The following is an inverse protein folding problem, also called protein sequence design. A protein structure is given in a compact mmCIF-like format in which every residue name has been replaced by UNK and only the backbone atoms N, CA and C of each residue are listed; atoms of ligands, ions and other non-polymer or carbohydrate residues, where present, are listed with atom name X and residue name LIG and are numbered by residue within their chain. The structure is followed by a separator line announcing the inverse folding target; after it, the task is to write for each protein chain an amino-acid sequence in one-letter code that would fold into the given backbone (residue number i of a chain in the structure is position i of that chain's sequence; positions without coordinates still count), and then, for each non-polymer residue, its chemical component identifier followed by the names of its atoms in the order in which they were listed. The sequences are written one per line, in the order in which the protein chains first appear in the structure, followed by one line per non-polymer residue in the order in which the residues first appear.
data_IF_629324248480
#
_entry.id   IF_629324248480
#
_cell.length_a   1.000
_cell.length_b   1.000
_cell.length_c   1.000
_cell.angle_alpha   90.00
_cell.angle_beta   90.00
_cell.angle_gamma   90.00
#
_symmetry.space_group_name_H-M   'P 1'
#
loop_
_entity.id
_entity.type
_entity.pdbx_description
1 polymer ?
#
# COMPACT_ATOMS: atom_id res chain seq x y z
N UNK A 1 46.13 -23.02 5.68
CA UNK A 1 44.85 -23.82 5.94
C UNK A 1 44.01 -22.52 4.79
N UNK A 2 43.62 -23.12 3.53
CA UNK A 2 42.72 -22.23 3.33
C UNK A 2 41.39 -22.67 4.32
N UNK A 3 40.35 -21.28 4.37
CA UNK A 3 39.40 -21.18 5.03
C UNK A 3 38.68 -21.62 3.80
N UNK A 4 38.01 -22.59 3.70
CA UNK A 4 36.58 -22.95 3.30
C UNK A 4 35.40 -23.04 3.91
N UNK A 5 35.16 -22.20 4.57
CA UNK A 5 34.31 -20.86 4.62
C UNK A 5 33.00 -21.25 3.50
N UNK A 6 32.11 -21.19 3.59
CA UNK A 6 30.84 -20.51 2.73
C UNK A 6 30.47 -18.88 2.32
N UNK A 7 30.55 -18.71 1.59
CA UNK A 7 30.54 -17.45 0.74
C UNK A 7 29.12 -17.08 -0.04
N UNK A 8 28.32 -16.42 0.42
CA UNK A 8 27.54 -16.33 -0.81
C UNK A 8 27.02 -14.45 -1.12
N UNK A 9 26.49 -13.97 -2.08
CA UNK A 9 26.39 -13.03 -2.31
C UNK A 9 25.00 -12.82 -2.99
N UNK A 10 24.08 -12.15 -2.21
CA UNK A 10 22.95 -11.74 -2.27
C UNK A 10 22.48 -10.09 -3.01
N UNK A 11 21.94 -10.23 -3.88
CA UNK A 11 21.62 -9.27 -4.55
C UNK A 11 20.12 -8.44 -4.17
N UNK A 12 19.57 -7.82 -4.24
CA UNK A 12 18.36 -6.95 -3.94
C UNK A 12 17.85 -5.77 -5.36
N UNK A 13 17.30 -6.67 -6.01
CA UNK A 13 16.94 -6.08 -7.42
C UNK A 13 15.41 -5.84 -7.34
N UNK A 14 15.31 -4.58 -8.95
CA UNK A 14 14.11 -4.79 -9.22
C UNK A 14 13.38 -6.14 -10.17
N UNK A 15 12.35 -6.37 -9.92
CA UNK A 15 11.48 -7.28 -11.11
C UNK A 15 11.85 -7.56 -12.19
N UNK A 16 11.07 -5.64 -13.01
CA UNK A 16 11.31 -5.66 -14.35
C UNK A 16 12.53 -4.98 -14.80
N UNK A 17 13.43 -4.11 -13.96
CA UNK A 17 14.60 -3.58 -14.40
C UNK A 17 16.11 -3.83 -14.08
N UNK A 18 15.50 -5.27 -13.58
CA UNK A 18 17.17 -6.05 -13.04
C UNK A 18 18.05 -5.12 -11.87
N UNK A 19 17.27 -3.61 -11.69
CA UNK A 19 19.12 -2.98 -10.48
C UNK A 19 18.40 -3.58 -9.36
N UNK A 20 19.75 -3.20 -8.97
CA UNK A 20 19.78 -2.90 -7.36
C UNK A 20 19.10 -2.20 -7.09
N UNK A 21 18.42 -2.46 -5.47
CA UNK A 21 17.33 -1.96 -4.63
C UNK A 21 18.16 -1.67 -3.57
N UNK A 22 18.41 -0.29 -2.86
CA UNK A 22 18.44 0.58 -1.88
C UNK A 22 17.70 0.72 -0.80
N UNK A 23 17.71 0.67 0.92
CA UNK A 23 16.64 0.41 1.37
C UNK A 23 16.05 -0.36 1.84
N UNK A 24 16.16 -1.58 1.56
CA UNK A 24 15.51 -2.62 2.07
C UNK A 24 15.56 -3.71 3.00
N UNK A 25 15.30 -3.84 3.97
CA UNK A 25 15.41 -4.47 5.39
C UNK A 25 15.68 -5.47 5.59
N UNK A 26 16.20 -6.11 5.18
CA UNK A 26 16.29 -7.73 4.84
C UNK A 26 17.54 -9.00 5.94
N UNK A 27 16.46 -10.17 6.24
CA UNK A 27 17.28 -11.19 7.14
C UNK A 27 17.82 -12.23 6.48
N UNK A 28 18.58 -13.15 7.21
CA UNK A 28 19.20 -14.43 7.11
C UNK A 28 18.31 -15.31 7.74
N UNK A 29 17.74 -16.30 7.95
CA UNK A 29 16.69 -17.08 8.99
C UNK A 29 17.39 -18.58 8.53
N UNK A 30 17.70 -19.15 10.17
CA UNK A 30 17.41 -20.52 9.89
C UNK A 30 16.24 -21.42 9.91
N UNK A 31 15.94 -22.95 10.26
CA UNK A 31 15.32 -23.50 9.74
C UNK A 31 14.11 -23.30 10.88
N UNK A 32 15.01 -22.69 12.43
CA UNK A 32 14.18 -22.27 13.52
C UNK A 32 13.79 -20.81 13.32
N UNK A 33 13.69 -19.98 12.74
CA UNK A 33 13.41 -18.82 12.54
C UNK A 33 14.50 -17.60 13.57
N UNK A 34 15.76 -18.37 13.91
CA UNK A 34 16.96 -17.40 14.73
C UNK A 34 16.99 -16.82 12.95
N UNK A 35 17.52 -14.97 13.70
CA UNK A 35 18.42 -14.30 12.39
C UNK A 35 19.96 -14.53 12.56
N UNK A 36 20.30 -15.29 11.41
CA UNK A 36 22.02 -14.99 11.40
C UNK A 36 22.59 -14.66 10.78
N UNK A 37 21.60 -13.34 9.75
CA UNK A 37 22.20 -12.25 9.65
C UNK A 37 20.89 -11.11 9.32
N UNK A 38 21.27 -9.82 9.65
CA UNK A 38 20.50 -8.97 9.25
C UNK A 38 21.21 -6.89 9.16
N UNK A 39 20.48 -6.94 7.98
CA UNK A 39 21.18 -5.58 6.95
C UNK A 39 20.17 -4.58 6.31
N UNK A 40 20.64 -3.77 6.16
CA UNK A 40 19.78 -2.48 5.17
C UNK A 40 20.21 -2.92 3.64
N UNK A 41 20.09 -2.96 2.43
CA UNK A 41 20.84 -2.67 1.01
C UNK A 41 21.07 -1.21 1.41
N UNK A 42 22.57 -1.63 0.23
CA UNK A 42 22.98 -0.28 0.04
C UNK A 42 23.02 -0.30 -1.91
N UNK A 43 21.79 -0.57 -2.35
CA UNK A 43 22.01 -0.60 -3.51
C UNK A 43 23.41 -1.26 -4.17
N UNK A 44 23.99 -2.39 -3.69
CA UNK A 44 25.27 -3.83 -4.06
C UNK A 44 25.14 -4.67 -3.65
N UNK A 45 25.36 -5.68 -4.17
CA UNK A 45 25.22 -6.98 -3.81
C UNK A 45 25.95 -7.60 -2.36
N UNK A 46 25.28 -7.89 -1.48
CA UNK A 46 25.66 -7.56 0.16
C UNK A 46 26.88 -9.42 0.44
N UNK A 47 27.54 -9.68 0.99
CA UNK A 47 28.42 -10.46 1.27
C UNK A 47 28.24 -11.14 2.34
N UNK A 48 27.96 -12.14 2.73
CA UNK A 48 27.83 -12.71 3.68
C UNK A 48 28.65 -14.36 3.73
N UNK A 49 29.67 -14.69 4.59
CA UNK A 49 30.93 -15.81 5.20
C UNK A 49 29.93 -16.59 6.16
N UNK A 50 30.43 -17.78 6.54
CA UNK A 50 30.31 -18.58 7.21
C UNK A 50 28.50 -19.12 7.86
N UNK A 51 27.95 -18.83 6.65
CA UNK A 51 26.25 -19.63 7.00
C UNK A 51 26.71 -21.13 7.22
N UNK A 52 25.41 -21.50 7.64
CA UNK A 52 25.41 -22.97 7.23
C UNK A 52 25.37 -23.65 6.18
N UNK A 53 25.56 -24.99 5.83
CA UNK A 53 25.72 -25.15 4.37
C UNK A 53 24.63 -26.49 4.33
N UNK A 54 24.08 -27.03 3.61
CA UNK A 54 23.47 -28.39 3.45
C UNK A 54 22.37 -28.45 4.10
N UNK A 55 21.70 -26.61 5.37
CA UNK A 55 20.19 -26.97 5.80
C UNK A 55 19.58 -25.69 4.55
N UNK A 56 18.79 -25.83 4.68
CA UNK A 56 17.70 -24.66 3.96
C UNK A 56 17.43 -23.41 5.07
N UNK A 57 17.91 -22.22 4.47
CA UNK A 57 17.86 -20.86 5.12
C UNK A 57 16.61 -20.48 4.31
N UNK A 58 16.26 -19.13 4.99
CA UNK A 58 15.04 -18.33 4.60
C UNK A 58 15.82 -16.97 4.38
N UNK A 59 15.80 -16.15 3.57
CA UNK A 59 15.85 -14.57 2.89
C UNK A 59 14.97 -13.96 2.88
N UNK A 60 14.70 -13.04 4.20
CA UNK A 60 13.02 -12.41 4.32
C UNK A 60 13.29 -11.04 4.26
N UNK A 61 12.01 -10.46 3.58
CA UNK A 61 12.44 -8.86 3.58
C UNK A 61 11.49 -8.71 5.12
N UNK A 62 12.18 -7.70 5.48
CA UNK A 62 11.48 -7.05 7.04
C UNK A 62 10.54 -5.89 6.27
N UNK A 63 10.99 -5.17 5.40
CA UNK A 63 10.88 -3.67 4.81
C UNK A 63 11.23 -3.45 3.51
N UNK A 64 10.35 -3.16 2.40
CA UNK A 64 10.70 -2.89 1.19
C UNK A 64 11.33 -1.61 0.79
N UNK A 65 11.61 -1.71 0.06
CA UNK A 65 11.76 0.02 -0.70
C UNK A 65 11.20 0.74 -0.62
N UNK A 66 11.60 2.13 -0.75
CA UNK A 66 10.16 3.67 -1.50
C UNK A 66 9.65 2.91 -2.59
N UNK A 67 8.36 2.69 -2.83
CA UNK A 67 7.72 2.51 -4.30
C UNK A 67 7.90 1.24 -4.29
N UNK A 68 8.33 0.14 -3.68
CA UNK A 68 8.28 -1.43 -3.60
C UNK A 68 7.43 -2.16 -2.95
N UNK A 69 6.57 -2.88 -3.23
CA UNK A 69 5.73 -4.04 -2.77
C UNK A 69 7.14 -5.06 -1.88
N UNK A 70 6.56 -5.59 -0.88
CA UNK A 70 7.44 -6.80 0.35
C UNK A 70 7.54 -7.89 -0.80
N UNK A 71 8.54 -8.39 -1.03
CA UNK A 71 9.16 -9.62 -1.94
C UNK A 71 8.04 -10.84 -0.56
N UNK A 72 8.09 -11.86 -1.19
CA UNK A 72 7.89 -13.18 -0.54
C UNK A 72 9.17 -13.87 -0.04
N UNK A 73 9.39 -14.79 0.64
CA UNK A 73 10.38 -15.36 1.65
C UNK A 73 11.40 -15.97 0.25
N UNK A 74 12.24 -16.34 0.15
CA UNK A 74 13.06 -16.44 -0.89
C UNK A 74 14.08 -17.92 0.08
N UNK A 75 13.74 -19.01 -0.47
CA UNK A 75 14.09 -20.22 0.51
C UNK A 75 15.92 -20.68 -0.31
N UNK A 76 16.57 -20.96 0.33
CA UNK A 76 17.88 -21.88 -0.34
C UNK A 76 18.80 -22.32 0.61
N UNK A 77 19.69 -22.99 0.09
CA UNK A 77 20.59 -23.94 0.47
C UNK A 77 22.31 -23.98 -0.50
N UNK A 78 22.81 -23.46 1.08
CA UNK A 78 24.47 -23.14 0.68
C UNK A 78 25.07 -24.43 0.38
N UNK A 79 25.74 -25.10 -1.03
CA UNK A 79 26.62 -25.93 -1.44
C UNK A 79 28.09 -25.74 -0.54
N UNK A 80 27.96 -27.16 0.09
CA UNK A 80 29.81 -26.95 0.99
C UNK A 80 31.12 -26.52 0.26
N UNK A 81 31.17 -25.49 -0.46
CA UNK A 81 32.07 -24.99 -1.42
C UNK A 81 32.59 -23.60 -1.01
N UNK A 82 34.32 -23.10 -1.20
CA UNK A 82 34.48 -22.13 -1.27
C UNK A 82 34.45 -21.11 -2.03
N UNK A 83 33.40 -21.53 -3.33
CA UNK A 83 32.97 -20.81 -4.14
C UNK A 83 32.11 -19.88 -3.81
N UNK A 84 31.97 -18.53 -4.53
CA UNK A 84 30.73 -17.47 -4.20
C UNK A 84 29.16 -18.31 -4.81
N UNK A 85 28.61 -18.38 -4.08
CA UNK A 85 27.07 -18.63 -4.44
C UNK A 85 25.82 -17.52 -4.40
N UNK A 86 25.46 -17.68 -5.26
CA UNK A 86 24.51 -16.13 -5.50
C UNK A 86 22.84 -16.35 -4.80
N UNK A 87 21.88 -15.83 -4.60
CA UNK A 87 20.89 -15.38 -4.03
C UNK A 87 20.26 -13.96 -4.75
N UNK A 88 19.15 -14.14 -5.19
CA UNK A 88 18.81 -12.87 -5.81
C UNK A 88 17.03 -12.80 -4.73
N UNK A 89 16.87 -11.50 -4.67
CA UNK A 89 15.65 -10.96 -4.16
C UNK A 89 14.89 -10.35 -4.90
N UNK A 90 13.66 -10.68 -5.56
CA UNK A 90 13.16 -9.38 -6.30
C UNK A 90 11.98 -8.55 -6.12
N UNK A 91 11.73 -7.05 -5.80
CA UNK A 91 10.84 -6.73 -5.88
C UNK A 91 10.09 -6.14 -7.43
N UNK A 92 8.68 -6.45 -6.74
CA UNK A 92 7.66 -5.48 -8.01
C UNK A 92 7.55 -4.13 -7.62
N UNK A 93 7.21 -3.14 -8.22
CA UNK A 93 7.06 -1.90 -7.98
C UNK A 93 5.82 -1.99 -7.56
N UNK A 94 5.53 -0.80 -6.90
CA UNK A 94 3.85 -0.59 -6.82
C UNK A 94 3.99 0.47 -8.09
N UNK A 95 2.34 0.02 -8.49
CA UNK A 95 1.75 0.77 -9.91
C UNK A 95 2.12 2.48 -8.73
N UNK A 96 3.00 3.26 -9.75
CA UNK A 96 2.69 4.77 -9.56
C UNK A 96 1.11 4.72 -10.03
N UNK A 97 -0.06 5.50 -9.08
CA UNK A 97 -0.77 6.32 -9.30
C UNK A 97 -0.13 7.52 -10.07
N UNK A 98 0.01 7.75 -11.44
CA UNK A 98 0.25 8.96 -11.78
C UNK A 98 -0.18 10.03 -10.37
N UNK A 99 0.43 10.39 -10.01
CA UNK A 99 -0.19 11.62 -9.45
C UNK A 99 -0.70 12.77 -10.41
N UNK A 100 -1.84 13.09 -10.12
CA UNK A 100 -2.51 14.26 -11.24
C UNK A 100 -1.86 15.37 -10.54
N UNK A 101 -1.74 15.85 -11.84
CA UNK A 101 -1.57 17.24 -11.99
C UNK A 101 -3.02 17.03 -11.83
N UNK A 102 -3.39 17.83 -10.56
CA UNK A 102 -4.70 18.66 -10.35
C UNK A 102 -4.65 19.46 -10.93
N UNK A 103 -5.57 20.18 -12.22
CA UNK A 103 -5.82 21.06 -12.37
C UNK A 103 -6.39 22.06 -11.23
N UNK A 104 -5.90 23.46 -11.27
CA UNK A 104 -7.05 23.86 -10.28
C UNK A 104 -7.86 24.08 -10.98
N UNK A 105 -9.36 23.65 -10.84
CA UNK A 105 -10.40 23.79 -11.17
C UNK A 105 -11.95 23.19 -10.82
N UNK A 106 -12.29 24.14 -9.66
CA UNK A 106 -13.26 23.85 -8.92
C UNK A 106 -14.50 22.81 -9.58
N UNK A 107 -14.88 21.70 -9.63
CA UNK A 107 -16.22 20.69 -9.92
C UNK A 107 -15.96 19.46 -9.16
N UNK A 108 -16.89 19.39 -8.09
CA UNK A 108 -17.37 18.92 -7.06
C UNK A 108 -17.37 17.12 -7.70
N UNK A 109 -17.14 16.38 -6.96
CA UNK A 109 -16.74 14.72 -6.71
C UNK A 109 -18.14 14.19 -6.62
N UNK A 110 -19.14 14.06 -6.45
CA UNK A 110 -20.53 13.57 -5.88
C UNK A 110 -21.12 13.21 -7.68
N UNK A 111 -20.83 13.87 -8.40
CA UNK A 111 -21.61 13.36 -9.80
C UNK A 111 -21.36 12.30 -10.43
N UNK A 112 -20.42 11.71 -10.57
CA UNK A 112 -20.03 10.75 -11.36
C UNK A 112 -20.24 8.97 -10.44
N UNK A 113 -21.03 8.81 -9.89
CA UNK A 113 -21.68 7.51 -8.90
C UNK A 113 -22.83 7.29 -8.70
N UNK A 114 -23.60 8.31 -9.39
CA UNK A 114 -25.04 7.92 -9.34
C UNK A 114 -25.80 7.93 -10.55
N UNK A 115 -25.48 7.68 -11.55
CA UNK A 115 -26.16 7.71 -13.19
C UNK A 115 -26.34 5.88 -13.52
N UNK A 116 -26.60 5.50 -12.81
CA UNK A 116 -26.49 4.20 -13.86
C UNK A 116 -27.89 3.43 -12.98
N UNK A 117 -28.61 4.00 -11.85
CA UNK A 117 -29.28 3.44 -11.51
C UNK A 117 -31.08 4.18 -11.20
N UNK A 118 -31.86 3.48 -12.26
CA UNK A 118 -33.15 3.91 -12.49
C UNK A 118 -33.47 5.71 -12.65
N UNK A 119 -33.73 6.07 -14.20
CA UNK A 119 -34.57 6.67 -14.78
C UNK A 119 -35.62 5.61 -15.29
N UNK A 120 -35.48 4.60 -15.37
CA UNK A 120 -36.80 4.18 -16.17
C UNK A 120 -38.16 3.81 -14.83
N UNK A 121 -38.97 4.45 -15.15
CA UNK A 121 -40.24 4.17 -14.19
C UNK A 121 -40.79 4.55 -12.91
N UNK A 122 -41.22 5.99 -12.98
CA UNK A 122 -42.71 6.55 -12.46
C UNK A 122 -42.59 8.15 -11.98
N UNK A 123 -43.44 8.85 -12.50
CA UNK A 123 -43.64 10.22 -12.42
C UNK A 123 -44.74 10.17 -12.95
N UNK A 124 -45.85 9.71 -12.15
CA UNK A 124 -47.30 10.33 -11.87
C UNK A 124 -48.11 10.56 -10.62
N UNK A 125 -48.13 11.52 -10.12
CA UNK A 125 -48.77 11.52 -9.15
C UNK A 125 -48.87 13.17 -8.91
N UNK A 126 -49.57 14.38 -9.64
CA UNK A 126 -50.29 15.26 -10.02
C UNK A 126 -50.61 16.13 -8.62
N UNK A 127 -50.13 17.54 -8.53
CA UNK A 127 -51.08 18.49 -7.97
C UNK A 127 -50.26 20.31 -8.11
N UNK A 128 -50.26 20.49 -9.14
CA UNK A 128 -50.06 22.40 -9.89
C UNK A 128 -51.09 22.19 -10.14
N UNK A 129 -52.30 22.91 -10.29
CA UNK A 129 -53.01 23.77 -10.66
C UNK A 129 -53.86 24.73 -9.40
N UNK A 130 -53.62 25.88 -9.11
CA UNK A 130 -54.36 26.94 -9.01
C UNK A 130 -55.47 26.61 -8.04
N UNK A 131 -55.10 27.48 -6.89
CA UNK A 131 -56.37 28.25 -6.75
C UNK A 131 -55.41 29.47 -5.83
N UNK A 132 -54.54 30.73 -6.22
CA UNK A 132 -54.11 31.52 -5.34
C UNK A 132 -55.72 32.51 -4.85
N UNK A 133 -56.59 32.77 -3.96
CA UNK A 133 -56.92 33.92 -3.62
C UNK A 133 -57.85 33.66 -2.14
N UNK A 134 -58.00 34.01 -1.18
CA UNK A 134 -58.80 34.16 -0.16
C UNK A 134 -57.61 34.50 1.31
N UNK A 135 -57.14 35.84 1.58
CA UNK A 135 -58.32 36.89 2.66
C UNK A 135 -58.44 36.05 4.10
N UNK A 136 -57.65 35.99 4.63
CA UNK A 136 -57.53 36.88 6.31
C UNK A 136 -56.11 37.34 6.77
N UNK A 137 -56.38 38.49 6.92
CA UNK A 137 -55.39 39.59 8.56
C UNK A 137 -56.18 39.21 9.29
N UNK A 138 -55.28 38.83 10.53
CA UNK A 138 -55.82 38.96 11.79
C UNK A 138 -54.66 38.22 12.54
N UNK A 139 -53.69 38.74 13.51
CA UNK A 139 -53.78 39.50 14.46
C UNK A 139 -53.21 38.39 15.67
N UNK A 140 -52.37 39.15 16.80
CA UNK A 140 -52.42 38.35 18.18
C UNK A 140 -51.06 37.59 18.79
N UNK A 141 -49.94 38.29 18.53
CA UNK A 141 -48.89 37.36 19.35
C UNK A 141 -49.89 37.91 20.96
N UNK A 142 -50.46 36.95 21.47
CA UNK A 142 -50.80 37.36 23.13
C UNK A 142 -49.35 36.56 23.99
N UNK A 143 -48.41 37.66 23.98
CA UNK A 143 -47.39 37.45 25.12
C UNK A 143 -48.21 38.09 26.38
N UNK A 144 -48.56 37.36 27.55
CA UNK A 144 -48.96 37.78 28.52
C UNK A 144 -48.69 36.46 29.81
N UNK A 145 -47.37 36.29 30.07
CA UNK A 145 -46.84 35.99 31.64
C UNK A 145 -46.79 37.20 32.13
N UNK A 146 -47.61 37.47 32.83
CA UNK A 146 -47.92 37.94 33.84
C UNK A 146 -46.75 38.91 35.01
N UNK A 147 -46.55 39.96 34.90
CA UNK A 147 -46.14 40.89 36.20
C UNK A 147 -47.74 41.78 36.33
N UNK A 148 -47.66 41.05 38.19
CA UNK A 148 -48.03 41.70 39.21
C UNK A 148 -49.67 41.90 39.07
N UNK A 149 -50.17 41.54 40.11
CA UNK A 149 -51.15 41.53 41.14
C UNK A 149 -52.75 41.45 40.54
#
# INVERSE_FOLDING_TARGET
MKDEYSKVEISKTDLTTGKELEGAKLQVLDKDGNILEEWVTDGKPHKIEKLPVGVELTLREITAPDGYEIAEDVKFTLEDTAKVQKVEMKDKKKPETPAASVPKTGENPWKLIALVIICALSATALAVIRIREGKHQEDVIQTDEKKEK
#
